data_IF_553421019945
#
_entry.id   IF_553421019945
#
_cell.length_a   1.000
_cell.length_b   1.000
_cell.length_c   1.000
_cell.angle_alpha   90.00
_cell.angle_beta   90.00
_cell.angle_gamma   90.00
#
_symmetry.space_group_name_H-M   'P 1'
#
loop_
_entity.id
_entity.type
_entity.pdbx_description
1 polymer ?
#
# COMPACT_ATOMS: atom_id res chain seq x y z
N UNK A 1 -68.71 62.88 -10.49
CA UNK A 1 -67.54 62.64 -10.97
C UNK A 1 -66.84 61.97 -10.21
N UNK A 2 -66.71 60.79 -10.43
CA UNK A 2 -65.07 59.99 -9.33
C UNK A 2 -63.59 59.77 -10.07
N UNK A 3 -62.71 60.29 -9.07
CA UNK A 3 -61.70 60.02 -9.27
C UNK A 3 -61.35 58.69 -9.56
N UNK A 4 -59.62 58.34 -10.71
CA UNK A 4 -59.25 57.66 -11.23
C UNK A 4 -57.80 57.25 -10.01
N UNK A 5 -57.91 55.88 -9.47
CA UNK A 5 -57.01 55.68 -8.63
C UNK A 5 -55.75 55.23 -9.69
N UNK A 6 -54.53 55.52 -9.40
CA UNK A 6 -53.53 54.93 -9.67
C UNK A 6 -53.22 53.45 -9.74
N UNK A 7 -52.94 52.60 -9.94
CA UNK A 7 -52.09 51.38 -10.93
C UNK A 7 -51.38 51.13 -9.71
N UNK A 8 -51.18 50.27 -8.75
CA UNK A 8 -49.44 50.10 -7.89
C UNK A 8 -48.79 48.93 -9.42
N UNK A 9 -47.55 49.72 -9.89
CA UNK A 9 -46.96 49.03 -11.09
C UNK A 9 -45.86 48.55 -10.38
N UNK A 10 -45.18 48.29 -9.10
CA UNK A 10 -43.94 48.55 -8.35
C UNK A 10 -43.35 46.96 -7.68
N UNK A 11 -44.40 46.15 -7.90
CA UNK A 11 -44.16 45.50 -7.01
C UNK A 11 -43.55 43.87 -7.62
N UNK A 12 -43.85 44.00 -8.79
CA UNK A 12 -43.84 42.77 -9.58
C UNK A 12 -41.67 42.77 -10.01
N UNK A 13 -40.93 43.50 -10.25
CA UNK A 13 -39.94 43.67 -10.67
C UNK A 13 -38.88 43.65 -9.39
N UNK A 14 -39.36 43.36 -7.85
CA UNK A 14 -38.38 43.31 -6.74
C UNK A 14 -38.04 41.63 -6.43
N UNK A 15 -39.30 41.16 -6.78
CA UNK A 15 -39.44 39.83 -6.97
C UNK A 15 -38.52 38.89 -7.41
N UNK A 16 -38.23 39.47 -8.84
CA UNK A 16 -37.77 39.15 -10.02
C UNK A 16 -36.02 39.27 -9.77
N UNK A 17 -35.33 40.39 -9.16
CA UNK A 17 -33.85 40.86 -9.21
C UNK A 17 -34.11 39.64 -7.80
N UNK A 18 -34.13 39.53 -6.82
CA UNK A 18 -34.35 39.06 -5.39
C UNK A 18 -34.40 37.38 -5.90
N UNK A 19 -34.90 36.71 -7.01
CA UNK A 19 -34.76 35.47 -7.44
C UNK A 19 -33.70 35.28 -8.49
N UNK A 20 -33.07 36.41 -8.87
CA UNK A 20 -32.26 36.35 -9.42
C UNK A 20 -30.80 36.35 -8.95
N UNK A 21 -30.37 37.05 -7.98
CA UNK A 21 -29.69 36.95 -7.14
C UNK A 21 -29.18 36.32 -6.06
N UNK A 22 -30.27 35.41 -5.56
CA UNK A 22 -30.37 34.21 -4.86
C UNK A 22 -29.66 32.97 -6.17
N UNK A 23 -30.21 32.98 -7.23
CA UNK A 23 -29.62 32.20 -7.94
C UNK A 23 -28.29 32.18 -8.30
N UNK A 24 -27.76 33.43 -8.77
CA UNK A 24 -25.93 34.20 -8.09
C UNK A 24 -25.82 33.56 -7.47
N UNK A 25 -26.08 33.53 -6.10
CA UNK A 25 -25.35 33.66 -4.98
C UNK A 25 -25.29 32.02 -4.81
N UNK A 26 -26.58 31.13 -5.31
CA UNK A 26 -26.21 29.41 -5.41
C UNK A 26 -25.20 29.08 -6.15
N UNK A 27 -24.96 29.40 -7.66
CA UNK A 27 -24.49 29.15 -8.50
C UNK A 27 -23.13 29.77 -8.04
N UNK A 28 -22.60 30.66 -7.43
CA UNK A 28 -21.32 31.34 -7.14
C UNK A 28 -20.87 30.13 -6.04
N UNK A 29 -21.89 29.88 -5.06
CA UNK A 29 -21.44 28.93 -3.57
C UNK A 29 -21.21 27.03 -4.44
N UNK A 30 -21.54 26.95 -5.40
CA UNK A 30 -21.10 25.68 -6.10
C UNK A 30 -20.02 25.76 -6.55
N UNK A 31 -19.83 26.84 -7.43
CA UNK A 31 -18.42 26.77 -7.89
C UNK A 31 -17.66 26.76 -7.24
N UNK A 32 -17.53 28.04 -5.78
CA UNK A 32 -16.73 27.60 -5.05
C UNK A 32 -16.66 26.57 -4.33
N UNK A 33 -17.54 25.28 -3.77
CA UNK A 33 -17.75 23.78 -3.85
C UNK A 33 -16.81 23.67 -4.50
N UNK A 34 -16.67 23.13 -5.80
CA UNK A 34 -15.68 22.55 -6.80
C UNK A 34 -14.19 23.36 -7.18
N UNK A 35 -14.05 24.30 -6.98
CA UNK A 35 -12.53 24.54 -6.46
C UNK A 35 -12.14 24.38 -4.49
N UNK A 36 -12.88 23.74 -3.79
CA UNK A 36 -12.22 22.87 -3.04
C UNK A 36 -10.96 21.70 -3.21
N UNK A 37 -9.94 21.59 -2.76
CA UNK A 37 -9.38 20.72 -3.09
C UNK A 37 -10.13 19.54 -2.71
N UNK A 38 -10.83 18.79 -3.42
CA UNK A 38 -11.77 17.32 -3.25
C UNK A 38 -10.50 16.71 -2.02
N UNK A 39 -11.25 15.87 -1.08
CA UNK A 39 -10.31 15.03 -0.16
C UNK A 39 -9.16 14.03 -1.03
N UNK A 40 -8.03 13.77 -1.40
CA UNK A 40 -7.29 12.53 -2.06
C UNK A 40 -7.88 11.03 -1.33
N UNK A 41 -8.39 10.71 -2.43
CA UNK A 41 -8.81 9.28 -2.30
C UNK A 41 -7.64 7.83 -2.21
N UNK A 42 -7.81 7.48 -1.36
CA UNK A 42 -6.94 6.26 -1.95
C UNK A 42 -7.44 5.27 -2.68
N UNK A 43 -6.33 5.24 -3.53
CA UNK A 43 -6.19 5.18 -5.20
C UNK A 43 -6.53 3.14 -5.08
N UNK A 44 -6.20 2.71 -3.76
CA UNK A 44 -6.18 1.18 -3.56
C UNK A 44 -7.37 0.81 -2.84
N UNK A 45 -8.26 1.70 -2.28
CA UNK A 45 -9.28 1.58 -1.86
C UNK A 45 -10.00 0.32 -2.47
N UNK A 46 -10.44 -0.99 -1.94
CA UNK A 46 -10.91 -2.04 -2.48
C UNK A 46 -12.50 -1.60 -2.66
N UNK A 47 -12.90 -1.64 -3.78
CA UNK A 47 -14.32 -1.78 -3.91
C UNK A 47 -15.24 -2.69 -3.31
N UNK A 48 -15.74 -2.19 -2.42
CA UNK A 48 -16.61 -3.36 -1.73
C UNK A 48 -17.18 -3.80 -2.22
N UNK A 49 -16.81 -5.51 -2.18
CA UNK A 49 -17.25 -6.21 -2.47
C UNK A 49 -18.34 -6.93 -1.81
N UNK A 50 -19.69 -7.26 -2.85
CA UNK A 50 -20.72 -6.81 -1.71
C UNK A 50 -20.69 -8.59 -1.10
N UNK A 51 -21.58 -7.75 0.53
CA UNK A 51 -20.99 -9.12 1.36
C UNK A 51 -21.42 -10.33 0.63
N UNK A 52 -20.66 -11.39 0.58
CA UNK A 52 -20.77 -12.83 0.11
C UNK A 52 -21.42 -13.32 1.33
N UNK A 53 -22.70 -14.00 0.86
CA UNK A 53 -23.32 -14.73 2.05
C UNK A 53 -22.49 -15.57 2.83
N UNK A 54 -22.61 -15.91 4.12
CA UNK A 54 -21.75 -17.12 4.48
C UNK A 54 -22.49 -18.63 4.24
N UNK A 55 -21.64 -19.15 3.47
CA UNK A 55 -22.46 -20.41 2.97
C UNK A 55 -21.51 -20.95 1.69
N UNK A 56 -20.57 -20.34 1.30
CA UNK A 56 -19.53 -20.49 0.39
C UNK A 56 -18.18 -21.18 0.72
N UNK A 57 -17.66 -22.18 1.38
CA UNK A 57 -16.50 -22.38 1.27
C UNK A 57 -15.99 -23.01 -0.59
N UNK A 58 -16.26 -22.27 -1.04
CA UNK A 58 -15.49 -22.14 -2.62
C UNK A 58 -14.14 -22.48 -2.31
N UNK A 59 -13.41 -23.70 -2.74
CA UNK A 59 -12.04 -24.11 -2.94
C UNK A 59 -11.11 -22.71 -3.53
N UNK A 60 -10.44 -22.05 -2.99
CA UNK A 60 -9.68 -20.54 -3.39
C UNK A 60 -8.71 -20.95 -4.24
N UNK A 61 -8.29 -22.64 -4.35
CA UNK A 61 -7.59 -22.34 -6.10
C UNK A 61 -8.10 -22.75 -7.23
N UNK A 62 -9.41 -22.62 -7.43
CA UNK A 62 -9.56 -22.34 -8.67
C UNK A 62 -10.10 -20.90 -9.50
N UNK A 63 -10.06 -20.12 -8.35
CA UNK A 63 -10.05 -18.40 -9.10
C UNK A 63 -8.38 -18.21 -9.17
N UNK A 64 -7.93 -18.00 -10.44
CA UNK A 64 -6.49 -17.26 -10.36
C UNK A 64 -6.31 -16.25 -9.57
N UNK A 65 -5.15 -15.94 -9.49
CA UNK A 65 -4.86 -14.42 -7.81
C UNK A 65 -5.75 -13.41 -8.06
N UNK A 66 -6.86 -12.85 -8.64
CA UNK A 66 -7.52 -12.15 -9.10
C UNK A 66 -6.45 -10.88 -9.85
N UNK A 67 -5.83 -10.88 -10.13
CA UNK A 67 -4.79 -9.90 -10.33
C UNK A 67 -4.76 -9.66 -12.31
N UNK A 68 -5.64 -8.60 -12.60
CA UNK A 68 -5.57 -8.29 -14.06
C UNK A 68 -4.46 -7.11 -14.38
N UNK A 69 -3.15 -8.13 -14.54
CA UNK A 69 -1.95 -7.63 -14.68
C UNK A 69 -1.92 -7.11 -15.95
N UNK A 70 -3.28 -7.20 -16.94
CA UNK A 70 -2.65 -6.23 -18.73
C UNK A 70 -3.25 -4.66 -18.11
N UNK A 71 -4.32 -4.81 -16.70
CA UNK A 71 -4.78 -3.50 -16.36
C UNK A 71 -4.05 -2.61 -15.58
N UNK A 72 -2.88 -3.13 -14.88
CA UNK A 72 -1.91 -2.46 -14.66
C UNK A 72 -1.39 -1.60 -14.94
N UNK A 73 -0.44 -0.42 -14.34
CA UNK A 73 0.25 0.24 -14.91
C UNK A 73 1.73 -0.44 -15.34
N UNK A 74 2.43 -0.48 -16.02
CA UNK A 74 3.57 -0.82 -16.59
C UNK A 74 4.74 -0.88 -15.71
N UNK A 75 4.78 0.10 -14.52
CA UNK A 75 5.65 0.31 -13.38
C UNK A 75 5.50 -0.60 -12.50
N UNK A 76 4.51 -1.50 -12.28
CA UNK A 76 4.01 -2.98 -11.15
C UNK A 76 5.02 -3.84 -11.73
N UNK A 77 5.40 -4.53 -11.01
CA UNK A 77 6.38 -5.49 -11.55
C UNK A 77 6.12 -6.56 -10.20
N UNK A 78 5.44 -6.55 -9.30
CA UNK A 78 4.95 -7.60 -8.29
C UNK A 78 3.63 -6.77 -7.73
N UNK A 79 3.28 -7.85 -7.09
CA UNK A 79 1.84 -8.01 -5.89
C UNK A 79 2.07 -8.38 -4.94
N UNK A 80 1.96 -7.90 -3.49
CA UNK A 80 1.99 -8.38 -2.11
C UNK A 80 0.58 -8.26 -1.34
N UNK A 81 0.77 -9.97 -0.90
CA UNK A 81 -0.61 -9.85 -0.08
C UNK A 81 -0.12 -10.49 1.32
N UNK A 82 -0.67 -10.11 2.30
CA UNK A 82 -0.52 -10.77 3.69
C UNK A 82 -2.15 -11.21 4.35
N UNK A 83 -2.32 -12.22 4.12
CA UNK A 83 -3.38 -13.22 4.68
C UNK A 83 -4.05 -12.19 6.13
N UNK A 84 -5.14 -12.18 5.93
CA UNK A 84 -5.90 -11.50 7.41
C UNK A 84 -5.47 -10.24 7.97
N UNK A 85 -4.68 -9.39 6.69
CA UNK A 85 -4.77 -8.38 6.97
C UNK A 85 -5.59 -6.68 5.98
N UNK A 86 -5.07 -5.57 6.10
CA UNK A 86 -5.35 -4.85 4.47
C UNK A 86 -4.60 -4.76 3.55
N UNK A 87 -2.99 -6.13 3.59
CA UNK A 87 -2.19 -5.79 2.80
C UNK A 87 -2.37 -6.27 1.65
N UNK A 88 -2.74 -5.84 0.61
CA UNK A 88 -3.08 -6.17 -0.66
C UNK A 88 -2.91 -5.21 -2.07
N UNK A 89 -1.20 -5.20 -2.62
CA UNK A 89 -0.86 -3.66 -3.29
C UNK A 89 0.14 -4.11 -3.98
N UNK A 90 0.03 -3.56 -5.23
CA UNK A 90 1.19 -3.41 -6.19
C UNK A 90 2.13 -2.94 -5.71
N UNK A 91 3.75 -3.80 -6.15
CA UNK A 91 4.81 -3.54 -6.01
C UNK A 91 5.44 -2.60 -7.01
N UNK A 92 5.83 -1.40 -7.12
CA UNK A 92 6.88 -1.12 -8.19
C UNK A 92 8.02 -1.18 -8.30
N UNK A 93 9.18 -1.18 -8.75
CA UNK A 93 10.13 -0.93 -8.86
C UNK A 93 10.75 0.66 -8.90
N UNK A 94 11.69 0.73 -7.71
CA UNK A 94 12.10 2.05 -7.11
C UNK A 94 13.35 2.59 -8.28
N UNK A 95 13.38 4.08 -8.24
CA UNK A 95 13.99 4.47 -9.30
C UNK A 95 15.45 4.85 -8.69
N UNK A 96 16.49 4.40 -9.32
CA UNK A 96 17.98 5.11 -8.82
C UNK A 96 17.95 6.85 -8.82
N UNK A 97 17.26 7.17 -9.97
CA UNK A 97 17.91 8.95 -10.40
C UNK A 97 16.55 9.40 -8.90
N UNK A 98 15.53 9.20 -8.09
CA UNK A 98 14.38 9.50 -7.50
C UNK A 98 13.91 8.05 -6.50
N UNK A 99 14.79 7.58 -5.42
CA UNK A 99 14.52 6.74 -4.54
C UNK A 99 13.39 7.05 -4.26
N UNK A 100 12.83 8.38 -3.34
CA UNK A 100 11.65 8.19 -2.57
C UNK A 100 10.83 8.62 -3.72
N UNK A 101 11.11 8.75 -4.67
CA UNK A 101 9.52 8.80 -6.15
C UNK A 101 8.27 8.29 -5.68
N UNK A 102 8.06 7.16 -5.13
CA UNK A 102 6.92 6.21 -4.55
C UNK A 102 6.50 6.86 -3.16
N UNK A 103 7.20 7.47 -2.19
CA UNK A 103 6.62 7.74 -1.49
C UNK A 103 5.44 8.93 -1.26
N UNK A 104 5.29 9.73 -2.48
CA UNK A 104 4.36 10.95 -2.96
C UNK A 104 3.56 10.39 -4.10
N UNK A 105 3.61 9.38 -4.53
CA UNK A 105 3.33 9.04 -5.88
C UNK A 105 2.82 7.38 -6.22
N UNK A 106 1.63 7.98 -6.71
CA UNK A 106 1.01 6.05 -7.18
C UNK A 106 1.74 4.89 -8.03
N UNK A 107 1.41 3.95 -8.24
CA UNK A 107 1.70 3.07 -9.43
C UNK A 107 1.97 3.46 -10.46
N UNK A 108 1.24 4.33 -11.01
CA UNK A 108 0.99 5.14 -12.51
C UNK A 108 1.79 6.19 -12.36
N UNK A 109 2.32 6.55 -11.42
CA UNK A 109 2.97 7.96 -11.35
C UNK A 109 2.99 9.13 -11.29
N UNK A 110 0.91 9.21 -10.45
CA UNK A 110 0.57 10.60 -10.31
C UNK A 110 0.53 10.65 -8.62
N UNK A 111 0.44 11.65 -8.14
CA UNK A 111 0.73 12.49 -7.02
C UNK A 111 -0.29 11.71 -5.91
N UNK A 112 -0.15 11.04 -5.09
CA UNK A 112 -0.26 10.58 -4.30
C UNK A 112 -0.18 9.98 -2.71
N UNK A 113 -1.01 10.88 -1.62
CA UNK A 113 -0.41 11.11 -0.37
C UNK A 113 -0.52 9.22 0.45
N UNK A 114 -0.74 8.50 -0.27
CA UNK A 114 -0.40 6.84 0.00
C UNK A 114 0.47 6.54 -0.51
N UNK A 115 1.39 7.22 -1.24
CA UNK A 115 2.32 6.54 -2.20
C UNK A 115 2.10 4.93 -3.28
N UNK A 116 3.09 4.17 -3.04
CA UNK A 116 3.11 2.87 -3.50
C UNK A 116 3.99 2.22 -3.62
N UNK A 117 3.92 1.10 -2.61
CA UNK A 117 4.83 0.17 -2.18
C UNK A 117 5.65 -0.30 -3.14
N UNK A 118 6.86 -0.23 -2.92
CA UNK A 118 8.43 -0.25 -3.85
C UNK A 118 9.53 -0.98 -3.24
N UNK A 119 9.83 -1.72 -4.29
CA UNK A 119 10.97 -2.52 -3.91
C UNK A 119 12.41 -1.22 -3.99
N UNK A 120 12.93 -1.06 -3.00
CA UNK A 120 14.49 -0.17 -2.91
C UNK A 120 15.39 -0.51 -4.29
N UNK A 121 15.46 0.94 -4.95
CA UNK A 121 16.31 0.92 -6.04
C UNK A 121 17.57 0.79 -6.25
N UNK A 122 18.92 0.16 -5.02
CA UNK A 122 19.41 -0.59 -4.90
C UNK A 122 19.34 -2.17 -5.39
N UNK A 123 18.08 -2.51 -4.89
CA UNK A 123 18.26 -4.24 -5.57
C UNK A 123 17.86 -4.33 -7.09
N UNK A 124 18.77 -4.07 -7.51
CA UNK A 124 19.52 -3.94 -9.03
C UNK A 124 18.37 -5.42 -9.72
N UNK A 125 18.32 -6.15 -9.23
CA UNK A 125 17.75 -7.39 -9.79
C UNK A 125 16.14 -7.39 -9.46
N UNK A 126 15.51 -6.30 -8.71
CA UNK A 126 14.19 -6.34 -8.49
C UNK A 126 13.75 -7.50 -7.54
N UNK A 127 12.81 -8.04 -7.91
CA UNK A 127 12.37 -9.53 -7.36
C UNK A 127 12.97 -10.50 -7.07
N UNK A 128 14.14 -10.48 -7.93
CA UNK A 128 15.70 -11.73 -8.02
C UNK A 128 16.36 -10.98 -7.30
N UNK A 129 16.40 -10.16 -6.73
CA UNK A 129 17.99 -9.54 -5.75
C UNK A 129 17.83 -10.62 -4.76
N UNK A 130 19.30 -10.74 -3.94
CA UNK A 130 19.17 -11.34 -2.91
C UNK A 130 18.74 -10.79 -1.43
N UNK A 131 18.48 -9.98 -1.38
CA UNK A 131 17.39 -9.19 -0.33
C UNK A 131 16.72 -8.23 -0.92
N UNK A 132 15.66 -8.75 -0.72
CA UNK A 132 14.71 -7.71 -2.00
C UNK A 132 13.97 -6.66 -0.48
N UNK A 133 14.09 -5.59 -0.89
CA UNK A 133 13.66 -4.73 0.31
C UNK A 133 12.68 -3.57 -0.15
N UNK A 134 11.69 -3.74 0.44
CA UNK A 134 10.25 -3.19 -0.42
C UNK A 134 9.42 -2.47 0.79
N UNK A 135 9.84 -1.15 0.44
CA UNK A 135 8.99 -0.15 1.35
C UNK A 135 7.71 0.54 0.73
N UNK A 136 6.79 0.61 2.35
CA UNK A 136 5.45 1.18 2.11
C UNK A 136 5.14 1.85 3.37
N UNK A 137 4.29 2.99 3.01
CA UNK A 137 3.39 3.73 4.23
C UNK A 137 3.04 3.36 4.99
N UNK A 138 3.23 3.68 6.30
CA UNK A 138 2.04 3.35 7.75
C UNK A 138 1.15 4.56 7.67
N UNK A 139 -0.23 3.98 6.95
CA UNK A 139 -1.21 5.18 6.80
C UNK A 139 -1.96 4.97 8.48
N UNK A 140 -2.59 6.48 9.06
CA UNK A 140 -3.25 6.27 9.83
C UNK A 140 -4.28 5.64 9.76
N UNK A 141 -4.87 5.23 8.95
CA UNK A 141 -6.46 5.03 8.87
C UNK A 141 -6.49 3.39 8.46
N UNK A 142 -5.09 2.78 8.62
CA UNK A 142 -5.22 1.64 8.65
C UNK A 142 -4.40 0.75 7.20
N UNK A 143 -4.17 1.64 6.76
CA UNK A 143 -4.01 1.13 5.56
C UNK A 143 -2.53 1.41 4.90
N UNK A 144 -2.07 0.67 3.63
CA UNK A 144 -0.65 0.47 3.12
C UNK A 144 -0.07 -0.77 3.95
N UNK A 145 1.12 0.03 4.78
CA UNK A 145 1.93 -1.59 5.03
C UNK A 145 1.75 -0.79 6.67
N UNK A 146 0.35 -0.54 7.03
CA UNK A 146 -0.10 0.14 8.64
C UNK A 146 0.20 -1.29 9.38
N UNK A 147 -0.72 -2.58 8.74
CA UNK A 147 -0.61 -4.09 9.53
C UNK A 147 0.78 -4.32 9.79
N UNK A 148 1.81 -4.04 9.33
CA UNK A 148 2.84 -4.35 8.70
C UNK A 148 3.72 -4.04 10.39
N UNK A 149 3.41 -2.33 11.31
CA UNK A 149 4.07 -2.49 12.57
C UNK A 149 3.66 -3.63 13.70
N UNK A 150 2.59 -4.33 13.30
CA UNK A 150 2.17 -5.22 14.54
C UNK A 150 2.96 -6.37 14.68
N UNK A 151 3.77 -6.44 13.44
CA UNK A 151 4.98 -7.68 13.78
C UNK A 151 5.60 -7.62 14.92
N UNK A 152 6.03 -6.12 15.21
CA UNK A 152 6.54 -6.59 16.79
C UNK A 152 6.35 -7.05 17.74
N UNK A 153 4.50 -7.37 17.84
CA UNK A 153 4.29 -8.02 18.44
C UNK A 153 4.42 -9.66 18.26
N UNK A 154 5.28 -10.70 18.88
CA UNK A 154 5.12 -11.91 18.74
C UNK A 154 3.65 -12.53 18.51
N UNK A 155 2.72 -12.66 19.52
CA UNK A 155 1.62 -13.24 18.46
C UNK A 155 0.73 -12.60 17.91
N UNK A 156 0.85 -11.58 16.79
CA UNK A 156 0.30 -11.60 15.47
C UNK A 156 1.49 -11.75 14.71
N UNK A 157 2.87 -11.75 14.53
CA UNK A 157 3.98 -12.31 14.02
C UNK A 157 3.94 -13.87 13.87
N UNK A 158 3.20 -14.66 14.60
CA UNK A 158 3.02 -16.10 14.74
C UNK A 158 1.47 -16.26 14.32
N UNK A 159 0.68 -15.49 14.43
CA UNK A 159 -0.79 -15.57 13.33
C UNK A 159 -0.70 -15.43 11.65
N UNK A 160 0.43 -14.78 11.40
CA UNK A 160 0.55 -14.05 9.92
C UNK A 160 1.99 -14.08 9.37
N UNK A 161 2.60 -15.82 9.74
CA UNK A 161 3.79 -15.96 9.43
C UNK A 161 3.48 -15.91 7.59
N UNK A 162 2.56 -16.00 6.51
CA UNK A 162 2.88 -16.49 5.54
C UNK A 162 2.50 -14.77 4.67
N UNK A 163 3.46 -14.45 3.94
CA UNK A 163 3.52 -13.24 2.83
C UNK A 163 2.87 -13.69 1.35
N UNK A 164 2.29 -13.32 0.51
CA UNK A 164 2.42 -13.94 -0.80
C UNK A 164 2.72 -12.83 -1.82
N UNK A 165 3.45 -13.04 -2.50
CA UNK A 165 4.13 -12.07 -3.76
C UNK A 165 3.68 -12.65 -4.98
N UNK A 166 3.37 -12.20 -5.85
CA UNK A 166 2.89 -12.16 -6.96
C UNK A 166 3.71 -11.43 -8.29
N UNK A 167 4.54 -12.03 -8.80
CA UNK A 167 4.95 -11.47 -10.01
C UNK A 167 3.95 -11.90 -11.35
N UNK A 168 4.15 -11.27 -12.34
CA UNK A 168 3.50 -11.90 -14.18
C UNK A 168 4.12 -13.69 -14.24
N UNK A 169 5.24 -14.34 -13.50
CA UNK A 169 5.61 -15.07 -13.98
C UNK A 169 5.29 -16.48 -12.80
N UNK A 170 4.87 -15.93 -11.96
CA UNK A 170 5.09 -17.09 -10.80
C UNK A 170 4.12 -16.39 -9.30
N UNK A 171 3.59 -17.08 -8.75
CA UNK A 171 3.67 -17.01 -7.18
C UNK A 171 4.37 -16.94 -6.32
N UNK A 172 4.83 -16.66 -5.26
CA UNK A 172 6.04 -16.21 -4.26
C UNK A 172 5.53 -16.26 -2.66
N UNK A 173 4.92 -17.91 -2.16
CA UNK A 173 4.56 -17.79 -0.57
C UNK A 173 5.81 -17.94 0.32
N UNK A 174 5.92 -16.44 1.06
CA UNK A 174 6.68 -15.96 1.98
C UNK A 174 6.55 -16.42 3.12
N UNK A 175 7.71 -17.49 3.87
CA UNK A 175 7.34 -17.46 5.53
C UNK A 175 8.10 -16.28 6.57
N UNK A 176 7.62 -15.49 6.98
CA UNK A 176 8.07 -14.42 8.13
C UNK A 176 8.87 -15.27 9.17
N UNK A 177 10.17 -14.97 8.97
CA UNK A 177 11.14 -15.61 10.37
C UNK A 177 11.37 -14.48 11.28
N UNK A 178 11.68 -13.45 11.12
CA UNK A 178 11.52 -12.43 12.22
C UNK A 178 11.51 -11.01 11.69
N UNK A 179 11.16 -10.30 12.98
CA UNK A 179 10.93 -8.65 12.68
C UNK A 179 11.47 -7.59 13.65
N UNK A 180 11.90 -6.75 13.19
CA UNK A 180 12.49 -6.22 14.12
C UNK A 180 11.98 -4.51 13.97
N UNK A 181 12.11 -3.58 14.99
CA UNK A 181 11.98 -2.39 15.03
C UNK A 181 13.08 -1.46 15.31
N UNK A 182 13.47 -0.83 14.00
CA UNK A 182 14.83 0.51 13.57
C UNK A 182 14.86 1.76 14.21
N UNK A 183 15.94 1.97 14.15
CA UNK A 183 15.99 3.81 13.73
C UNK A 183 16.74 4.23 12.84
N UNK A 184 16.27 4.73 11.87
CA UNK A 184 16.10 4.58 10.59
C UNK A 184 17.10 5.38 9.96
N UNK A 185 17.83 6.19 10.94
CA UNK A 185 19.03 7.06 10.88
C UNK A 185 20.21 6.14 11.01
N UNK A 186 20.26 4.89 11.33
CA UNK A 186 21.45 4.27 12.49
C UNK A 186 21.55 2.88 11.43
N UNK A 187 19.76 2.61 11.18
CA UNK A 187 19.82 1.40 10.28
C UNK A 187 20.65 0.98 8.66
N UNK A 188 21.84 0.52 8.40
CA UNK A 188 22.78 0.50 7.25
C UNK A 188 21.95 -0.35 6.63
N UNK A 189 20.97 -0.13 4.88
CA UNK A 189 20.86 -0.74 4.43
C UNK A 189 22.02 -1.75 3.39
N UNK A 190 21.60 -2.52 3.19
CA UNK A 190 22.43 -3.58 2.18
C UNK A 190 21.83 -3.89 1.29
N UNK A 191 21.99 -3.72 0.23
CA UNK A 191 21.39 -4.53 -1.17
C UNK A 191 22.40 -5.32 -2.33
N UNK A 192 23.64 -5.37 -1.86
CA UNK A 192 24.57 -6.28 -2.69
C UNK A 192 25.20 -7.14 -1.98
N UNK A 193 25.27 -8.54 -2.36
CA UNK A 193 25.76 -9.68 -1.81
C UNK A 193 26.68 -9.87 -2.49
N UNK A 194 27.99 -10.59 -2.25
CA UNK A 194 28.78 -11.23 -3.07
C UNK A 194 28.61 -13.08 -3.47
N UNK A 195 27.71 -13.65 -2.42
CA UNK A 195 27.28 -15.03 -2.62
C UNK A 195 26.14 -15.01 -1.43
N UNK A 196 25.45 -16.11 -1.43
CA UNK A 196 24.54 -16.39 -0.18
C UNK A 196 25.33 -16.38 1.02
N UNK A 197 26.45 -17.17 1.08
CA UNK A 197 27.07 -17.03 2.66
C UNK A 197 26.98 -15.59 3.00
N UNK A 198 27.51 -14.37 2.28
CA UNK A 198 27.10 -13.10 2.73
C UNK A 198 26.34 -12.66 3.35
N UNK A 199 25.07 -13.10 2.82
CA UNK A 199 23.65 -12.46 2.44
C UNK A 199 23.38 -13.25 4.00
N UNK A 200 23.52 -14.31 4.23
CA UNK A 200 22.97 -15.88 5.09
C UNK A 200 23.96 -15.13 6.80
N UNK A 201 25.05 -14.92 6.58
CA UNK A 201 25.76 -13.65 7.58
C UNK A 201 25.31 -12.46 7.93
N UNK A 202 24.87 -11.56 7.13
CA UNK A 202 24.17 -10.39 7.54
C UNK A 202 23.29 -10.71 7.75
N UNK A 203 21.97 -11.33 7.67
CA UNK A 203 20.31 -12.12 8.33
C UNK A 203 20.94 -12.54 9.81
N UNK A 204 22.03 -13.17 9.84
CA UNK A 204 22.31 -13.85 11.43
C UNK A 204 22.75 -12.33 11.99
N UNK A 205 23.46 -11.44 11.65
CA UNK A 205 23.94 -10.32 12.20
C UNK A 205 22.49 -9.35 12.91
N UNK A 206 21.69 -9.75 11.65
CA UNK A 206 19.74 -8.83 11.77
C UNK A 206 19.22 -9.30 12.86
N UNK A 207 18.97 -10.95 12.59
CA UNK A 207 18.62 -11.49 13.87
C UNK A 207 18.81 -11.28 15.10
N UNK A 208 20.14 -11.16 15.35
CA UNK A 208 20.76 -11.18 17.00
C UNK A 208 20.42 -10.19 17.95
N UNK A 209 19.62 -8.88 17.11
CA UNK A 209 19.32 -7.73 17.53
C UNK A 209 17.42 -7.62 17.60
N UNK A 210 17.14 -8.73 16.31
CA UNK A 210 15.59 -8.51 15.96
C UNK A 210 14.65 -8.64 17.55
N UNK A 211 13.69 -7.74 17.62
CA UNK A 211 12.56 -7.75 18.78
C UNK A 211 11.68 -9.52 18.55
N UNK A 212 11.33 -9.57 17.57
CA UNK A 212 11.07 -10.79 17.17
C UNK A 212 11.58 -11.98 16.55
N UNK A 213 12.13 -13.09 16.71
CA UNK A 213 12.59 -14.11 15.82
C UNK A 213 11.60 -15.48 16.32
N UNK A 214 11.00 -15.57 15.15
CA UNK A 214 10.25 -16.93 15.48
C UNK A 214 10.91 -18.23 14.26
N UNK A 215 11.91 -17.50 13.73
CA UNK A 215 12.87 -19.10 13.13
C UNK A 215 14.20 -18.25 13.12
N UNK A 216 15.35 -19.20 13.16
CA UNK A 216 16.70 -18.69 12.69
C UNK A 216 17.19 -19.51 11.28
N UNK A 217 16.74 -18.92 9.93
CA UNK A 217 17.02 -19.75 8.95
C UNK A 217 18.18 -19.84 8.80
N UNK A 218 18.65 -21.10 7.74
CA UNK A 218 19.82 -21.53 7.73
C UNK A 218 20.03 -21.11 5.98
N UNK A 219 21.07 -21.45 5.40
CA UNK A 219 21.06 -21.31 3.61
C UNK A 219 20.39 -20.52 2.75
N UNK A 220 20.01 -19.09 3.22
CA UNK A 220 18.99 -18.55 2.58
C UNK A 220 19.90 -18.44 2.09
N UNK A 221 19.53 -18.37 0.40
CA UNK A 221 19.82 -17.63 -0.77
C UNK A 221 18.96 -16.81 -1.39
N UNK A 222 17.75 -16.19 -0.73
CA UNK A 222 17.15 -14.84 -0.80
C UNK A 222 16.33 -14.74 0.26
N UNK A 223 16.50 -13.58 0.39
CA UNK A 223 14.96 -12.87 1.74
C UNK A 223 14.61 -11.62 1.15
N UNK A 224 13.54 -11.57 1.79
CA UNK A 224 12.49 -9.94 2.14
C UNK A 224 12.48 -9.79 3.01
N UNK A 225 12.58 -8.09 2.93
CA UNK A 225 12.52 -7.39 4.10
C UNK A 225 11.63 -6.14 4.00
N UNK A 226 10.31 -6.56 4.42
CA UNK A 226 9.31 -5.41 4.39
C UNK A 226 9.50 -4.45 5.01
N UNK A 227 9.46 -3.08 4.15
CA UNK A 227 9.75 -2.19 5.63
C UNK A 227 8.25 -0.92 5.68
N UNK A 228 8.02 -0.76 6.86
CA UNK A 228 6.89 0.85 7.13
C UNK A 228 7.94 1.07 8.05
N UNK A 229 7.28 3.08 8.36
CA UNK A 229 7.54 3.58 8.89
C UNK A 229 6.63 2.61 10.74
N UNK A 230 7.21 3.18 11.78
CA UNK A 230 6.27 2.39 12.93
C UNK A 230 6.18 3.78 13.99
N UNK A 231 6.27 3.72 15.30
CA UNK A 231 5.07 4.99 15.84
C UNK A 231 6.03 4.71 17.07
N UNK A 232 6.81 3.14 17.49
CA UNK A 232 7.06 3.24 18.37
C UNK A 232 8.43 4.38 19.01
N UNK A 233 9.06 5.30 18.56
CA UNK A 233 9.68 6.00 18.05
C UNK A 233 9.95 7.36 17.32
N UNK A 234 10.10 7.83 17.66
CA UNK A 234 10.87 9.29 16.22
C UNK A 234 11.34 9.24 15.39
N UNK A 235 11.19 8.20 14.73
CA UNK A 235 11.90 7.86 13.22
C UNK A 235 12.19 6.05 13.28
N UNK A 236 11.41 5.50 13.81
CA UNK A 236 11.45 4.16 13.67
C UNK A 236 10.51 3.43 12.22
N UNK A 237 11.63 1.99 12.13
CA UNK A 237 10.48 1.38 11.28
C UNK A 237 10.85 -0.08 11.69
N UNK A 238 9.25 -0.69 10.86
CA UNK A 238 9.18 -2.14 11.23
C UNK A 238 9.69 -2.77 9.99
N UNK A 239 10.51 -3.41 10.28
CA UNK A 239 11.23 -4.42 9.49
C UNK A 239 10.51 -5.86 9.48
N UNK A 240 9.76 -6.19 8.45
CA UNK A 240 9.46 -7.91 8.31
C UNK A 240 10.23 -8.35 7.53
N UNK A 241 10.88 -9.76 7.84
CA UNK A 241 12.12 -10.41 7.42
C UNK A 241 11.29 -11.76 6.94
N UNK A 242 11.04 -12.28 5.69
CA UNK A 242 10.88 -13.19 5.42
C UNK A 242 11.35 -14.20 4.28
N UNK A 243 11.52 -15.49 4.17
CA UNK A 243 12.21 -16.42 3.00
C UNK A 243 11.32 -17.01 2.11
N UNK A 244 11.21 -17.34 1.00
CA UNK A 244 10.47 -18.26 -0.22
C UNK A 244 10.48 -19.83 1.13
N UNK A 245 9.33 -20.29 0.94
CA UNK A 245 8.75 -21.35 1.69
C UNK A 245 9.46 -22.67 0.07
N UNK A 246 10.17 -23.52 0.68
CA UNK A 246 10.80 -24.63 -0.25
C UNK A 246 10.02 -25.63 -0.82
N UNK A 247 10.12 -25.85 -2.12
CA UNK A 247 9.10 -26.49 -2.56
C UNK A 247 7.78 -26.46 -3.15
N UNK A 248 7.39 -24.73 -2.45
CA UNK A 248 6.39 -24.34 -2.97
C UNK A 248 6.14 -24.22 -4.48
N UNK A 249 5.37 -25.42 -5.23
CA UNK A 249 4.93 -25.23 -7.01
C UNK A 249 3.63 -24.03 -6.70
N UNK A 250 3.50 -22.91 -7.45
CA UNK A 250 3.09 -21.97 -7.96
C UNK A 250 2.27 -22.30 -8.99
N UNK A 251 2.56 -23.53 -9.74
CA UNK A 251 1.83 -24.04 -10.66
C UNK A 251 -0.11 -24.64 -10.54
N UNK A 252 -1.01 -23.46 -11.30
CA UNK A 252 -1.67 -23.86 -11.07
C UNK A 252 -2.35 -25.55 -11.54
N UNK A 253 -2.80 -25.77 -10.34
CA UNK A 253 -2.90 -27.89 -10.65
C UNK A 253 -3.78 -27.96 -11.82
N UNK A 254 -3.41 -28.52 -12.86
CA UNK A 254 -4.40 -28.79 -14.18
C UNK A 254 -5.62 -29.48 -14.50
#
# INVERSE_FOLDING_TARGET
>A
MPGASPANGGDMNKGRAATALAVAVALLALAALAVLPQPERNPYAVREVPAVEEGAVENEQEAGNGIDWDALPASVVAWVRVPGTTVDYPIVQGRPESPGFYLTHDAGGDRSAWGAPYIDAGCAQGAESPLVIVYGHHMSDGTMFAPLGQYSSRDFAEGHRTIRVFTREKEIELEVFAADVVDASSEGKRTDFADAAALDAYLGNKLSRCEVVLEEPSDVTQAWAFVTCSYQTSNSRTVVYAKEVEGWDSRPSE
#
